data_IF_178791451986
#
_entry.id   IF_178791451986
#
_cell.length_a   1.000
_cell.length_b   1.000
_cell.length_c   1.000
_cell.angle_alpha   90.00
_cell.angle_beta   90.00
_cell.angle_gamma   90.00
#
_symmetry.space_group_name_H-M   'P 1'
#
loop_
_entity.id
_entity.type
_entity.pdbx_description
1 polymer ?
#
# COMPACT_ATOMS: atom_id res chain seq x y z
N UNK A 1 -24.29 -12.25 7.49
CA UNK A 1 -24.31 -13.40 6.56
C UNK A 1 -23.44 -14.47 7.12
N UNK A 2 -23.69 -15.55 7.12
CA UNK A 2 -23.00 -16.68 7.74
C UNK A 2 -21.60 -17.08 7.07
N UNK A 3 -21.14 -17.44 7.19
CA UNK A 3 -19.49 -18.09 7.05
C UNK A 3 -19.54 -18.77 6.12
N UNK A 4 -20.45 -19.57 5.62
CA UNK A 4 -20.66 -20.54 4.28
C UNK A 4 -21.17 -20.02 3.40
N UNK A 5 -22.29 -19.20 3.63
CA UNK A 5 -22.71 -18.49 2.40
C UNK A 5 -21.46 -17.12 1.60
N UNK A 6 -20.42 -17.15 2.77
CA UNK A 6 -19.84 -15.62 2.64
C UNK A 6 -18.43 -16.04 1.40
N UNK A 7 -18.36 -17.98 1.63
CA UNK A 7 -17.31 -18.71 1.38
C UNK A 7 -17.73 -19.15 -0.08
N UNK A 8 -18.66 -19.42 -0.36
CA UNK A 8 -19.33 -19.79 -1.51
C UNK A 8 -20.04 -18.74 -2.23
N UNK A 9 -19.81 -17.28 -2.00
CA UNK A 9 -20.14 -15.98 -2.99
C UNK A 9 -18.55 -15.70 -3.28
N UNK A 10 -17.52 -15.66 -2.63
CA UNK A 10 -16.12 -15.48 -2.78
C UNK A 10 -15.81 -16.52 -3.84
N UNK A 11 -15.98 -17.71 -3.22
CA UNK A 11 -15.94 -18.82 -4.81
C UNK A 11 -16.65 -18.49 -6.11
N UNK A 12 -17.75 -18.06 -5.89
CA UNK A 12 -18.49 -17.86 -7.16
C UNK A 12 -17.92 -16.33 -7.96
N UNK A 13 -17.14 -15.44 -7.19
CA UNK A 13 -16.84 -14.13 -7.95
C UNK A 13 -15.48 -14.58 -8.35
N UNK A 14 -15.22 -15.81 -7.73
CA UNK A 14 -13.28 -16.39 -8.26
C UNK A 14 -13.33 -17.09 -9.47
N UNK A 15 -14.33 -17.61 -9.58
CA UNK A 15 -14.89 -18.75 -10.96
C UNK A 15 -15.49 -17.72 -11.98
N UNK A 16 -16.31 -16.99 -11.34
CA UNK A 16 -17.01 -16.45 -12.88
C UNK A 16 -16.61 -14.73 -13.39
N UNK A 17 -16.05 -14.70 -14.87
CA UNK A 17 -15.69 -13.46 -15.03
C UNK A 17 -16.58 -12.85 -15.83
N UNK A 18 -18.32 -12.60 -15.80
CA UNK A 18 -18.89 -12.09 -16.42
C UNK A 18 -19.91 -10.75 -15.86
N UNK A 19 -20.48 -11.41 -14.40
CA UNK A 19 -20.83 -10.37 -13.52
C UNK A 19 -20.05 -8.84 -13.15
N UNK A 20 -18.76 -9.35 -13.22
CA UNK A 20 -17.90 -8.51 -12.96
C UNK A 20 -18.26 -7.34 -14.18
N UNK A 21 -17.67 -7.69 -15.13
CA UNK A 21 -17.86 -6.22 -16.37
C UNK A 21 -18.80 -5.64 -16.18
N UNK A 22 -20.36 -5.84 -15.85
CA UNK A 22 -20.85 -5.15 -16.05
C UNK A 22 -21.09 -4.11 -14.08
N UNK A 23 -20.58 -5.11 -13.11
CA UNK A 23 -20.35 -4.41 -11.99
C UNK A 23 -18.93 -3.31 -12.53
N UNK A 24 -17.77 -3.75 -12.77
CA UNK A 24 -16.76 -2.13 -13.29
C UNK A 24 -17.20 -1.86 -14.32
N UNK A 25 -18.34 -1.91 -15.12
CA UNK A 25 -19.49 -0.84 -15.96
C UNK A 25 -20.18 0.21 -14.59
N UNK A 26 -20.88 -0.23 -14.13
CA UNK A 26 -21.40 0.33 -12.96
C UNK A 26 -20.57 1.11 -12.47
N UNK A 27 -19.45 0.75 -12.03
CA UNK A 27 -18.63 1.55 -11.01
C UNK A 27 -17.64 2.56 -11.83
N UNK A 28 -17.81 2.25 -13.59
CA UNK A 28 -17.13 3.19 -14.13
C UNK A 28 -18.20 4.51 -14.53
N UNK A 29 -19.07 4.40 -14.35
CA UNK A 29 -20.17 5.43 -14.63
C UNK A 29 -20.14 5.80 -13.50
N UNK A 30 -20.10 5.50 -12.06
CA UNK A 30 -20.06 6.00 -10.74
C UNK A 30 -18.99 7.26 -10.32
N UNK A 31 -18.07 7.18 -11.49
CA UNK A 31 -16.52 7.73 -10.69
C UNK A 31 -16.34 8.65 -11.95
N UNK A 32 -15.81 10.02 -11.93
CA UNK A 32 -14.89 10.87 -12.25
C UNK A 32 -13.71 10.49 -12.29
N UNK A 33 -12.56 10.59 -13.51
CA UNK A 33 -11.30 10.46 -12.75
C UNK A 33 -10.82 11.53 -12.33
N UNK A 34 -10.01 10.91 -11.08
CA UNK A 34 -9.76 11.87 -10.65
C UNK A 34 -8.00 12.03 -11.11
N UNK A 35 -7.71 13.14 -11.31
CA UNK A 35 -6.44 13.73 -12.30
C UNK A 35 -5.01 13.50 -11.13
N UNK A 36 -4.17 12.52 -11.17
CA UNK A 36 -3.20 12.46 -10.76
C UNK A 36 -3.30 11.08 -9.49
N UNK A 37 -3.38 10.04 -10.02
CA UNK A 37 -3.02 8.65 -8.92
C UNK A 37 -1.86 9.05 -8.46
N UNK A 38 -1.06 9.74 -7.42
CA UNK A 38 -0.03 9.19 -7.16
C UNK A 38 1.00 7.87 -6.66
N UNK A 39 1.47 7.37 -7.70
CA UNK A 39 1.99 6.03 -7.77
C UNK A 39 2.80 5.67 -7.00
N UNK A 40 2.40 4.86 -5.77
CA UNK A 40 3.44 4.44 -4.58
C UNK A 40 2.91 5.51 -3.36
N UNK A 41 1.94 6.36 -3.42
CA UNK A 41 1.08 6.89 -2.07
C UNK A 41 2.63 7.82 -1.32
N UNK A 42 3.48 8.25 -2.36
CA UNK A 42 4.48 9.11 -1.59
C UNK A 42 3.84 10.63 -0.86
N UNK A 43 3.27 11.13 -1.58
CA UNK A 43 2.16 12.40 -1.21
C UNK A 43 1.43 11.78 0.14
N UNK A 44 2.15 12.33 1.25
CA UNK A 44 1.05 13.08 2.52
C UNK A 44 -0.64 13.70 1.40
N UNK A 45 -1.18 13.28 0.48
CA UNK A 45 -2.23 13.92 0.35
C UNK A 45 -4.02 13.23 1.11
N UNK A 46 -4.73 13.99 1.43
CA UNK A 46 -5.66 13.42 1.97
C UNK A 46 -6.93 12.42 0.88
N UNK A 47 -7.16 11.35 1.37
CA UNK A 47 -7.76 10.55 0.87
C UNK A 47 -8.88 9.58 1.30
N UNK A 48 -8.81 9.82 2.62
CA UNK A 48 -10.12 9.12 3.63
C UNK A 48 -11.92 10.03 3.00
N UNK A 49 -12.40 8.76 2.79
CA UNK A 49 -13.71 9.55 2.64
C UNK A 49 -15.20 9.71 3.77
N UNK A 50 -15.00 10.90 3.51
CA UNK A 50 -16.11 11.06 4.67
C UNK A 50 -17.71 10.14 4.50
N UNK A 51 -18.11 10.43 4.98
CA UNK A 51 -19.40 9.75 5.19
C UNK A 51 -20.59 9.91 6.06
N UNK A 52 -21.75 10.33 5.64
CA UNK A 52 -22.81 10.84 6.35
C UNK A 52 -22.89 11.06 7.97
N UNK A 53 -22.48 9.29 8.49
CA UNK A 53 -22.61 9.12 9.75
C UNK A 53 -21.53 9.40 10.38
N UNK A 54 -20.12 10.34 9.88
CA UNK A 54 -19.31 10.90 10.74
C UNK A 54 -19.31 11.50 11.70
N UNK A 55 -19.05 11.45 12.95
CA UNK A 55 -19.04 12.85 13.74
C UNK A 55 -17.83 13.93 13.19
N UNK A 56 -17.70 14.74 12.71
CA UNK A 56 -16.61 15.64 12.02
C UNK A 56 -16.76 17.40 12.90
N UNK A 57 -14.91 17.22 13.28
CA UNK A 57 -14.33 18.08 13.93
C UNK A 57 -13.52 18.97 12.90
N UNK A 58 -13.58 20.17 12.93
CA UNK A 58 -12.80 21.07 12.37
C UNK A 58 -11.66 21.81 13.60
N UNK A 59 -10.51 21.80 12.96
CA UNK A 59 -9.24 22.94 13.63
C UNK A 59 -9.87 23.75 13.81
N UNK A 60 -9.33 24.19 15.62
CA UNK A 60 -9.82 25.29 16.18
C UNK A 60 -9.60 26.55 15.66
N UNK A 61 -9.48 27.57 15.49
CA UNK A 61 -9.39 29.07 14.97
C UNK A 61 -9.23 29.30 13.63
N UNK A 62 -9.75 28.47 12.65
CA UNK A 62 -10.10 28.54 10.98
C UNK A 62 -11.25 29.59 11.15
N UNK A 63 -10.78 30.40 10.29
CA UNK A 63 -11.59 31.92 9.91
C UNK A 63 -11.96 32.00 8.34
N UNK A 64 -12.99 32.73 7.53
CA UNK A 64 -12.63 33.18 6.76
C UNK A 64 -12.58 34.47 5.83
N UNK A 65 -11.72 34.04 5.10
CA UNK A 65 -11.15 35.77 4.02
C UNK A 65 -11.72 35.53 3.02
N UNK A 66 -12.01 36.26 2.26
CA UNK A 66 -11.98 36.77 0.82
C UNK A 66 -11.03 37.62 0.09
N UNK A 67 -10.27 36.65 -0.72
CA UNK A 67 -9.14 37.60 -1.24
C UNK A 67 -9.72 37.83 -3.18
N UNK A 68 -10.21 38.91 -3.15
CA UNK A 68 -10.74 38.77 -4.15
C UNK A 68 -11.86 38.33 -5.47
N UNK A 69 -11.78 37.65 -5.69
CA UNK A 69 -12.62 35.82 -6.10
C UNK A 69 -13.04 35.12 -5.23
N UNK A 70 -11.89 34.65 -5.23
CA UNK A 70 -11.64 33.19 -4.07
C UNK A 70 -12.11 33.59 -2.68
N UNK A 71 -12.80 32.73 -2.15
CA UNK A 71 -13.08 32.41 -0.54
C UNK A 71 -12.03 31.25 -0.31
N UNK A 72 -10.87 31.68 1.07
CA UNK A 72 -10.36 31.01 1.51
C UNK A 72 -10.46 30.76 3.27
N UNK A 73 -10.33 29.73 3.78
CA UNK A 73 -10.37 29.20 5.02
C UNK A 73 -8.75 29.06 5.42
N UNK A 74 -8.83 30.00 6.51
CA UNK A 74 -7.22 30.29 7.50
C UNK A 74 -7.00 30.11 8.52
N UNK A 75 -6.11 29.26 9.05
CA UNK A 75 -5.98 29.15 10.39
C UNK A 75 -4.99 30.79 11.26
N UNK A 76 -5.02 30.52 12.08
CA UNK A 76 -4.74 31.91 12.49
C UNK A 76 -3.47 32.34 12.55
N UNK A 77 -2.25 31.08 12.27
CA UNK A 77 -0.52 31.46 11.97
C UNK A 77 -0.71 31.67 10.57
N UNK A 78 -1.86 31.95 9.96
CA UNK A 78 -1.60 31.48 8.42
C UNK A 78 -0.95 30.36 8.22
N UNK A 79 -0.83 29.23 8.30
CA UNK A 79 0.30 27.96 8.24
C UNK A 79 -0.84 26.91 7.20
N UNK A 80 -2.78 27.54 7.23
CA UNK A 80 -3.17 26.86 6.64
C UNK A 80 -3.70 28.18 6.33
N UNK A 81 -3.75 27.87 4.65
CA UNK A 81 -4.60 28.74 3.32
C UNK A 81 -5.10 27.86 2.38
N UNK A 82 -6.42 27.07 2.29
CA UNK A 82 -7.78 26.72 1.71
C UNK A 82 -8.12 27.05 0.41
N UNK A 83 -8.21 27.02 -0.39
CA UNK A 83 -9.60 27.70 -1.81
C UNK A 83 -10.83 26.73 -1.35
N UNK A 84 -11.12 27.90 -1.01
CA UNK A 84 -12.94 27.09 -1.36
C UNK A 84 -13.61 27.51 -2.26
N UNK A 85 -13.15 26.65 -3.63
CA UNK A 85 -14.22 26.56 -4.89
C UNK A 85 -15.30 26.81 -5.22
N UNK A 86 -16.16 27.84 -5.65
CA UNK A 86 -17.55 27.93 -6.07
C UNK A 86 -18.23 27.57 -4.59
N UNK A 87 -17.80 28.40 -3.62
CA UNK A 87 -18.54 28.42 -2.45
C UNK A 87 -19.06 30.04 -2.35
N UNK A 88 -19.77 30.55 -1.38
CA UNK A 88 -20.33 31.81 -0.98
C UNK A 88 -19.53 31.79 0.37
N UNK A 89 -19.33 32.63 1.16
CA UNK A 89 -18.47 33.10 2.38
C UNK A 89 -19.89 32.86 3.43
N UNK A 90 -21.56 32.92 3.39
CA UNK A 90 -22.43 32.66 3.51
C UNK A 90 -22.45 31.08 4.15
N UNK A 91 -22.52 31.13 2.74
CA UNK A 91 -22.12 28.75 2.82
C UNK A 91 -21.14 28.37 3.60
N UNK A 92 -20.10 28.53 3.15
CA UNK A 92 -19.47 28.07 4.22
C UNK A 92 -18.75 28.48 5.70
N UNK A 93 -19.41 29.63 6.09
CA UNK A 93 -19.85 30.32 7.44
C UNK A 93 -20.59 29.15 8.07
N UNK A 94 -21.72 28.85 7.53
CA UNK A 94 -22.98 28.21 7.65
C UNK A 94 -22.23 26.74 7.95
N UNK A 95 -21.65 26.18 6.90
CA UNK A 95 -21.06 24.68 7.37
C UNK A 95 -20.10 24.84 8.09
N UNK A 96 -19.29 25.84 8.52
CA UNK A 96 -18.20 25.98 9.78
C UNK A 96 -18.39 25.96 11.09
N UNK A 97 -19.74 26.92 11.15
CA UNK A 97 -20.81 26.62 12.38
C UNK A 97 -20.79 25.59 12.99
N UNK A 98 -21.23 24.92 11.70
CA UNK A 98 -21.93 23.24 12.29
C UNK A 98 -21.07 22.12 12.68
N UNK A 99 -19.76 22.16 12.42
CA UNK A 99 -18.82 21.45 12.74
C UNK A 99 -18.15 21.82 13.93
N UNK A 100 -19.11 20.58 14.88
CA UNK A 100 -18.64 21.32 16.85
C UNK A 100 -17.52 19.60 17.17
N UNK A 101 -17.97 19.01 16.48
CA UNK A 101 -17.54 17.91 17.10
C UNK A 101 -17.95 16.88 17.59
N UNK A 102 -19.09 17.27 17.63
CA UNK A 102 -20.83 16.44 18.16
C UNK A 102 -21.39 15.58 16.97
N UNK A 103 -22.14 16.80 16.29
CA UNK A 103 -22.87 16.71 14.89
C UNK A 103 -21.96 15.43 13.64
N UNK A 104 -22.97 14.51 13.43
CA UNK A 104 -22.41 14.00 12.00
C UNK A 104 -22.56 15.05 10.85
N UNK A 105 -21.96 14.09 9.37
CA UNK A 105 -22.28 14.54 8.49
C UNK A 105 -24.11 15.06 8.14
N UNK A 106 -24.64 14.33 8.41
CA UNK A 106 -25.75 14.34 7.58
C UNK A 106 -26.48 15.51 8.70
N UNK A 107 -26.51 15.57 9.90
CA UNK A 107 -26.67 16.69 10.77
C UNK A 107 -26.31 17.93 10.23
N UNK A 108 -25.01 18.29 10.05
CA UNK A 108 -24.45 19.22 9.44
C UNK A 108 -25.18 19.69 8.12
N UNK A 109 -25.29 18.60 7.46
CA UNK A 109 -25.98 18.82 6.36
C UNK A 109 -27.35 19.53 6.26
N UNK A 110 -27.85 18.87 7.46
CA UNK A 110 -29.46 19.20 7.80
C UNK A 110 -29.48 21.15 8.70
N UNK A 111 -28.81 20.91 9.15
CA UNK A 111 -28.93 22.48 10.18
C UNK A 111 -28.23 23.54 9.62
N UNK A 112 -27.05 23.36 8.86
CA UNK A 112 -26.42 24.25 7.90
C UNK A 112 -27.08 24.99 7.17
N UNK A 113 -28.07 24.02 6.65
CA UNK A 113 -29.71 24.86 5.28
C UNK A 113 -28.61 24.81 4.02
N UNK A 114 -27.56 24.34 3.95
CA UNK A 114 -27.07 24.53 2.13
C UNK A 114 -27.35 23.55 1.77
N UNK A 115 -27.11 23.46 0.54
CA UNK A 115 -27.63 22.15 -0.55
C UNK A 115 -26.38 21.06 -0.31
N UNK A 116 -26.53 19.75 -0.58
CA UNK A 116 -25.28 18.66 -0.72
C UNK A 116 -23.95 18.93 -1.62
N UNK A 117 -24.45 19.56 -2.55
CA UNK A 117 -23.51 19.99 -3.64
C UNK A 117 -22.53 20.99 -2.77
N UNK A 118 -22.68 22.02 -2.21
CA UNK A 118 -21.83 23.19 -1.42
C UNK A 118 -21.59 22.21 -0.28
N UNK A 119 -21.71 21.24 0.38
CA UNK A 119 -21.63 20.57 1.52
C UNK A 119 -20.52 19.75 1.06
N UNK A 120 -20.36 18.98 -0.07
CA UNK A 120 -19.50 18.38 -0.84
C UNK A 120 -18.10 19.30 -1.30
N UNK A 121 -18.33 20.30 -2.16
CA UNK A 121 -17.27 21.22 -2.25
C UNK A 121 -16.75 21.84 -0.74
N UNK A 122 -17.47 21.99 0.22
CA UNK A 122 -16.41 22.43 1.22
C UNK A 122 -15.83 21.10 1.65
N UNK A 123 -16.39 19.77 1.51
CA UNK A 123 -15.59 18.33 2.20
C UNK A 123 -14.42 18.57 1.46
N UNK A 124 -14.37 18.35 -0.10
CA UNK A 124 -13.49 18.51 -0.82
C UNK A 124 -12.46 19.20 -0.63
N UNK A 125 -12.48 20.42 -0.30
CA UNK A 125 -11.59 21.48 0.11
C UNK A 125 -10.66 21.35 1.58
N UNK A 126 -11.45 20.87 2.17
CA UNK A 126 -11.19 20.70 3.82
C UNK A 126 -10.92 19.40 4.02
N UNK A 127 -10.92 18.20 3.92
CA UNK A 127 -11.88 17.22 4.98
C UNK A 127 -10.38 16.25 4.64
N UNK A 128 -9.74 15.78 5.71
CA UNK A 128 -8.64 15.03 5.86
C UNK A 128 -7.25 16.27 5.88
N UNK A 129 -7.48 17.72 5.70
CA UNK A 129 -6.54 18.47 6.19
C UNK A 129 -6.94 19.67 7.24
N UNK A 130 -7.89 20.10 7.34
CA UNK A 130 -8.89 20.93 8.43
C UNK A 130 -10.10 20.37 9.22
N UNK A 131 -10.64 19.68 8.62
CA UNK A 131 -11.97 19.24 9.04
C UNK A 131 -11.61 17.27 8.88
N UNK A 132 -11.92 16.87 10.08
CA UNK A 132 -11.65 15.73 10.43
C UNK A 132 -12.85 14.55 10.52
N UNK A 133 -13.00 13.25 10.89
CA UNK A 133 -13.20 12.50 11.45
C UNK A 133 -12.36 11.70 12.29
N UNK A 134 -12.76 12.13 13.29
CA UNK A 134 -11.65 11.45 14.80
C UNK A 134 -12.41 10.10 15.06
N UNK A 135 -13.66 10.06 15.42
CA UNK A 135 -13.96 8.97 15.51
C UNK A 135 -13.84 7.89 15.04
N UNK A 136 -13.93 7.83 13.45
CA UNK A 136 -14.12 6.90 12.69
C UNK A 136 -12.86 6.73 12.28
N UNK A 137 -11.40 7.26 12.08
CA UNK A 137 -10.31 6.73 12.33
C UNK A 137 -9.80 6.06 13.46
N UNK A 138 -10.14 6.52 14.88
CA UNK A 138 -9.75 5.50 15.95
C UNK A 138 -10.59 4.49 15.93
N UNK A 139 -11.72 4.27 15.26
CA UNK A 139 -12.21 2.71 14.77
C UNK A 139 -11.28 1.60 14.29
N UNK A 140 -11.25 2.37 13.15
CA UNK A 140 -10.30 1.51 12.24
C UNK A 140 -8.87 1.45 12.58
N UNK A 141 -8.11 2.33 13.06
CA UNK A 141 -7.24 2.24 13.96
C UNK A 141 -7.33 1.04 14.69
N UNK A 142 -8.36 1.33 15.79
CA UNK A 142 -7.97 -0.11 16.71
C UNK A 142 -8.59 -1.35 16.00
N UNK A 143 -9.35 -1.37 15.01
CA UNK A 143 -9.66 -2.46 14.09
C UNK A 143 -8.26 -2.94 13.56
N UNK A 144 -7.56 -2.62 12.91
CA UNK A 144 -6.04 -2.64 12.00
C UNK A 144 -5.46 -1.48 12.36
N UNK A 145 -4.28 -0.84 12.47
CA UNK A 145 -3.19 -0.39 12.44
C UNK A 145 -2.83 0.52 11.25
N UNK A 146 -3.34 2.12 11.02
CA UNK A 146 -2.96 1.97 9.16
C UNK A 146 -1.37 1.55 8.86
N UNK A 147 -0.41 1.62 10.03
CA UNK A 147 0.84 1.73 9.58
C UNK A 147 0.98 0.31 9.04
N UNK A 148 0.18 -1.10 8.95
CA UNK A 148 0.35 -2.15 8.74
C UNK A 148 -0.37 -2.37 7.32
N UNK A 149 -0.78 -1.42 6.90
CA UNK A 149 -1.87 -1.73 5.09
C UNK A 149 -1.04 -0.24 4.51
N UNK A 150 0.16 0.13 4.86
CA UNK A 150 0.80 1.01 4.08
C UNK A 150 2.03 0.80 3.64
N UNK A 151 2.73 1.23 2.50
CA UNK A 151 4.29 1.35 2.19
C UNK A 151 5.05 2.49 3.00
N UNK A 152 4.41 3.35 3.39
CA UNK A 152 5.40 4.44 4.19
C UNK A 152 4.58 5.10 5.51
N UNK A 153 4.72 5.01 6.15
CA UNK A 153 3.76 6.04 7.49
C UNK A 153 3.09 7.30 6.85
N UNK A 154 2.10 7.66 7.07
CA UNK A 154 1.65 8.57 6.17
C UNK A 154 0.13 8.96 7.46
N UNK A 155 -0.54 10.03 7.93
CA UNK A 155 -1.58 10.67 8.08
C UNK A 155 -2.37 9.65 7.83
N UNK A 156 -3.21 9.04 8.59
CA UNK A 156 -4.67 8.16 8.66
C UNK A 156 -5.30 8.85 7.47
N UNK A 157 -5.43 10.05 7.20
CA UNK A 157 -6.20 10.25 6.48
C UNK A 157 -5.60 10.33 4.72
N UNK A 158 -4.27 9.78 4.79
CA UNK A 158 -4.06 9.77 3.54
C UNK A 158 -4.33 8.27 2.98
N UNK A 159 -4.75 7.36 3.67
CA UNK A 159 -5.63 6.24 3.52
C UNK A 159 -6.74 6.03 3.11
N UNK A 160 -6.90 5.57 1.98
CA UNK A 160 -8.53 5.49 1.38
C UNK A 160 -9.33 4.48 2.49
N UNK A 161 -10.60 5.27 3.14
CA UNK A 161 -11.35 4.19 3.74
C UNK A 161 -12.02 2.94 4.27
N UNK A 162 -12.49 2.81 2.39
CA UNK A 162 -12.67 1.42 1.82
C UNK A 162 -11.61 0.48 1.77
N UNK A 163 -10.18 1.14 1.25
CA UNK A 163 -8.70 -0.08 1.37
C UNK A 163 -9.00 -0.11 2.77
N UNK A 164 -8.89 0.37 3.53
CA UNK A 164 -8.46 -0.02 5.20
C UNK A 164 -9.58 -0.81 6.09
N UNK A 165 -10.60 -0.91 5.32
CA UNK A 165 -11.80 -1.43 5.65
C UNK A 165 -11.94 -2.92 5.21
N UNK A 166 -11.30 -2.99 3.96
CA UNK A 166 -10.72 -4.44 2.87
C UNK A 166 -9.85 -5.27 3.51
N UNK A 167 -8.73 -4.37 3.79
CA UNK A 167 -7.72 -4.93 4.77
C UNK A 167 -8.00 -5.25 6.14
N UNK A 168 -8.58 -5.22 7.13
CA UNK A 168 -9.52 -5.56 8.04
C UNK A 168 -10.25 -7.25 7.41
N UNK A 169 -10.63 -6.89 6.88
CA UNK A 169 -11.73 -8.00 6.05
C UNK A 169 -10.63 -9.64 5.50
N UNK A 170 -9.46 -8.61 5.04
CA UNK A 170 -8.53 -9.77 4.79
C UNK A 170 -7.91 -10.59 5.89
N UNK A 171 -7.78 -9.58 6.80
CA UNK A 171 -6.79 -10.10 8.06
C UNK A 171 -7.34 -11.24 9.01
N UNK A 172 -8.90 -10.92 8.66
CA UNK A 172 -10.05 -12.20 9.64
C UNK A 172 -10.21 -12.64 8.59
N UNK A 173 -10.24 -13.00 7.78
CA UNK A 173 -10.46 -13.55 7.01
C UNK A 173 -9.35 -15.22 6.37
N UNK A 174 -7.77 -14.30 6.51
CA UNK A 174 -6.77 -14.98 6.93
C UNK A 174 -6.94 -15.63 8.14
N UNK A 175 -7.48 -15.52 9.22
CA UNK A 175 -7.01 -15.83 10.72
C UNK A 175 -7.93 -17.23 10.43
N UNK A 176 -9.08 -16.77 10.26
CA UNK A 176 -10.44 -17.88 10.05
C UNK A 176 -10.21 -19.40 9.43
N UNK A 177 -9.29 -18.84 8.05
CA UNK A 177 -8.92 -19.70 6.97
C UNK A 177 -7.07 -20.24 7.21
N UNK A 178 -6.52 -20.38 8.36
CA UNK A 178 -5.02 -21.31 8.47
C UNK A 178 -5.38 -22.26 8.62
N UNK A 179 -6.13 -22.97 8.38
CA UNK A 179 -6.47 -24.24 7.92
C UNK A 179 -6.17 -24.56 6.48
N UNK A 180 -6.27 -23.76 5.69
CA UNK A 180 -6.21 -23.56 4.42
C UNK A 180 -4.39 -23.99 4.14
N UNK A 181 -3.54 -23.62 4.77
CA UNK A 181 -2.15 -24.21 4.43
C UNK A 181 -1.86 -25.38 4.61
N UNK A 182 -2.99 -26.36 4.38
CA UNK A 182 -2.87 -28.02 4.39
C UNK A 182 -2.49 -28.25 3.12
N UNK A 183 -2.56 -27.54 1.95
CA UNK A 183 -2.48 -27.99 0.55
C UNK A 183 -2.27 -26.52 -0.24
N UNK A 184 -1.48 -27.06 -1.44
CA UNK A 184 -1.28 -25.76 -2.26
C UNK A 184 -2.85 -25.37 -2.89
N UNK A 185 -3.10 -25.96 -3.24
CA UNK A 185 -5.12 -26.10 -3.93
C UNK A 185 -5.51 -25.10 -2.84
N UNK A 186 -5.77 -25.39 -1.57
CA UNK A 186 -6.33 -24.69 -0.53
C UNK A 186 -5.76 -23.19 -0.31
N UNK A 187 -4.62 -23.14 0.02
CA UNK A 187 -3.83 -22.11 -0.21
C UNK A 187 -4.45 -21.15 -1.54
N UNK A 188 -3.95 -21.56 -2.66
CA UNK A 188 -4.56 -20.66 -3.73
C UNK A 188 -5.88 -20.62 -3.48
N UNK A 189 -6.57 -21.08 -2.78
CA UNK A 189 -8.31 -21.01 -3.09
C UNK A 189 -8.13 -19.82 -2.19
N UNK A 190 -7.49 -20.23 -0.87
CA UNK A 190 -7.27 -18.59 0.37
C UNK A 190 -7.07 -17.49 -0.28
N UNK A 191 -6.14 -17.83 -1.13
CA UNK A 191 -5.50 -16.42 -1.83
C UNK A 191 -6.32 -15.61 -2.48
N UNK A 192 -7.01 -15.95 -3.32
CA UNK A 192 -7.73 -16.06 -4.09
C UNK A 192 -9.50 -15.18 -3.78
N UNK A 193 -9.44 -15.66 -2.67
CA UNK A 193 -10.71 -15.17 -1.77
C UNK A 193 -10.24 -13.87 -0.98
N UNK A 194 -8.84 -14.02 -0.37
CA UNK A 194 -8.24 -13.01 -0.09
C UNK A 194 -8.12 -11.86 -0.55
N UNK A 195 -7.82 -12.03 -2.21
CA UNK A 195 -7.54 -10.88 -3.24
C UNK A 195 -9.21 -10.16 -3.79
N UNK A 196 -10.34 -11.14 -3.78
CA UNK A 196 -11.87 -10.41 -3.57
C UNK A 196 -11.75 -9.72 -2.37
N UNK A 197 -12.00 -9.67 -1.02
CA UNK A 197 -12.15 -9.00 -0.08
C UNK A 197 -10.84 -7.79 -0.24
N UNK A 198 -9.64 -7.67 -0.62
CA UNK A 198 -8.73 -6.79 -0.83
C UNK A 198 -9.29 -5.60 -1.61
N UNK A 199 -10.23 -6.21 -2.69
CA UNK A 199 -10.83 -5.21 -3.85
C UNK A 199 -11.67 -4.89 -3.20
N UNK A 200 -13.24 -5.98 -2.52
CA UNK A 200 -14.36 -5.89 -2.69
C UNK A 200 -15.24 -5.46 -1.16
N UNK A 201 -13.80 -5.88 -0.18
CA UNK A 201 -14.68 -6.06 1.19
C UNK A 201 -15.27 -7.32 1.44
N UNK A 202 -15.82 -7.66 3.35
CA UNK A 202 -16.10 -8.92 3.22
C UNK A 202 -18.26 -8.72 2.42
N UNK A 203 -18.69 -7.15 2.71
CA UNK A 203 -20.04 -7.07 2.19
C UNK A 203 -20.26 -6.69 1.04
N UNK A 204 -19.36 -6.91 -0.20
CA UNK A 204 -18.81 -6.99 -1.32
C UNK A 204 -19.75 -5.72 -2.14
N UNK A 205 -19.91 -4.43 -1.25
CA UNK A 205 -20.57 -3.30 -1.50
C UNK A 205 -19.39 -2.09 -1.84
N UNK A 206 -17.87 -2.52 -1.38
CA UNK A 206 -17.30 -1.61 -0.82
C UNK A 206 -16.48 -2.12 -2.87
N UNK A 207 -15.36 -0.95 -3.54
CA UNK A 207 -14.39 -1.28 -3.92
C UNK A 207 -13.80 -0.47 -4.07
N UNK A 208 -12.33 -1.13 -3.69
CA UNK A 208 -10.67 -0.25 -3.99
C UNK A 208 -10.33 -0.78 -4.98
N UNK A 209 -9.78 0.69 -5.93
CA UNK A 209 -9.06 0.45 -7.28
C UNK A 209 -7.57 0.82 -7.11
N UNK A 210 -6.62 -0.13 -7.44
CA UNK A 210 -5.38 -0.38 -6.70
C UNK A 210 -4.88 1.31 -7.91
N UNK A 211 -4.16 1.73 -7.39
CA UNK A 211 -3.49 3.22 -7.99
C UNK A 211 -2.36 2.28 -9.24
N UNK A 212 -2.71 1.18 -9.64
CA UNK A 212 -1.50 0.66 -10.91
C UNK A 212 -2.41 0.87 -12.68
N UNK A 213 -1.60 1.13 -13.36
CA UNK A 213 -1.89 1.16 -14.81
C UNK A 213 -2.65 -0.18 -15.20
N UNK A 214 -2.06 -1.50 -14.75
CA UNK A 214 -2.99 -2.82 -15.24
C UNK A 214 -4.20 -2.84 -14.41
N UNK A 215 -4.29 -2.02 -13.34
CA UNK A 215 -6.11 -2.11 -12.73
C UNK A 215 -6.89 -1.02 -13.72
N UNK A 216 -6.11 -0.25 -14.49
CA UNK A 216 -7.00 0.40 -15.26
C UNK A 216 -7.63 -0.55 -16.23
N UNK A 217 -6.49 -1.29 -16.74
CA UNK A 217 -7.22 -2.07 -18.26
C UNK A 217 -7.52 -3.19 -17.81
N UNK A 218 -7.54 -3.97 -16.98
CA UNK A 218 -8.60 -5.32 -16.44
C UNK A 218 -8.39 -5.50 -14.87
N UNK A 219 -9.68 -5.07 -14.21
CA UNK A 219 -9.59 -6.30 -12.74
C UNK A 219 -10.36 -7.13 -13.12
N UNK A 220 -9.82 -7.94 -12.16
CA UNK A 220 -10.27 -9.68 -12.20
C UNK A 220 -10.29 -10.12 -10.75
N UNK A 221 -11.28 -9.55 -9.58
CA UNK A 221 -11.08 -10.13 -8.20
C UNK A 221 -10.96 -11.25 -8.16
N UNK A 222 -10.18 -12.30 -7.53
CA UNK A 222 -9.71 -13.93 -7.30
C UNK A 222 -9.28 -14.45 -8.32
N UNK A 223 -9.11 -13.49 -9.66
CA UNK A 223 -8.42 -13.75 -11.36
C UNK A 223 -7.33 -13.63 -11.40
N UNK A 224 -6.40 -14.86 -11.81
CA UNK A 224 -4.78 -15.01 -11.90
C UNK A 224 -4.84 -14.26 -13.24
N UNK A 225 -3.82 -13.93 -13.27
CA UNK A 225 -2.88 -12.88 -14.20
C UNK A 225 -2.24 -13.95 -15.00
N UNK A 226 -2.51 -14.99 -15.55
CA UNK A 226 -1.99 -15.89 -16.40
C UNK A 226 -1.33 -15.62 -17.67
N UNK A 227 -1.55 -14.93 -18.61
CA UNK A 227 -0.94 -14.01 -19.36
C UNK A 227 0.57 -14.17 -19.31
N UNK A 228 1.39 -14.77 -20.24
CA UNK A 228 2.70 -14.42 -20.91
C UNK A 228 3.19 -13.14 -21.01
N UNK A 229 4.41 -12.70 -20.36
CA UNK A 229 5.02 -11.03 -20.74
C UNK A 229 5.42 -11.47 -22.02
N UNK A 230 4.74 -10.63 -23.37
CA UNK A 230 5.35 -10.51 -24.70
C UNK A 230 6.56 -9.47 -24.23
N UNK A 231 7.24 -10.17 -24.95
CA UNK A 231 8.76 -8.96 -25.24
C UNK A 231 9.46 -9.13 -26.16
N UNK A 232 9.41 -8.21 -27.11
CA UNK A 232 10.59 -8.19 -28.57
C UNK A 232 12.00 -7.86 -27.59
N UNK A 233 12.97 -8.94 -28.30
CA UNK A 233 14.29 -8.96 -28.08
C UNK A 233 15.22 -7.99 -29.09
N UNK A 234 15.65 -7.28 -28.62
CA UNK A 234 16.54 -6.14 -29.40
C UNK A 234 17.77 -6.10 -28.77
N UNK A 235 18.79 -5.81 -29.37
CA UNK A 235 20.27 -5.68 -28.91
C UNK A 235 20.23 -4.33 -28.12
N UNK A 236 19.92 -3.25 -28.62
CA UNK A 236 19.72 -2.39 -27.61
C UNK A 236 18.79 -2.05 -26.26
N UNK A 237 17.56 -2.22 -26.33
CA UNK A 237 16.64 -2.49 -25.65
C UNK A 237 15.49 -3.09 -25.51
N UNK A 238 14.98 -4.41 -24.92
CA UNK A 238 13.47 -4.82 -24.92
C UNK A 238 12.53 -3.82 -25.69
N UNK A 239 11.68 -4.70 -26.03
CA UNK A 239 10.30 -3.64 -26.05
C UNK A 239 8.88 -4.71 -25.33
N UNK A 240 8.45 -4.29 -24.60
CA UNK A 240 7.70 -4.48 -24.36
C UNK A 240 5.92 -4.52 -25.23
N UNK A 241 5.62 -5.70 -24.95
CA UNK A 241 4.31 -5.81 -25.89
C UNK A 241 2.76 -4.93 -24.89
N UNK A 242 2.44 -6.43 -24.14
CA UNK A 242 1.50 -6.61 -23.06
C UNK A 242 2.25 -7.41 -22.32
N UNK A 243 1.75 -8.21 -20.99
CA UNK A 243 1.40 -9.09 -20.08
C UNK A 243 2.07 -8.42 -18.51
N UNK A 244 2.45 -9.47 -17.45
CA UNK A 244 2.57 -9.00 -16.40
C UNK A 244 3.74 -8.33 -16.30
N UNK A 245 4.06 -7.06 -16.29
CA UNK A 245 5.16 -6.62 -15.30
C UNK A 245 5.16 -5.34 -14.19
N UNK A 246 6.12 -5.65 -13.67
CA UNK A 246 6.26 -4.38 -12.68
C UNK A 246 7.43 -3.64 -12.40
N UNK A 247 7.18 -2.09 -12.73
CA UNK A 247 8.53 -0.99 -12.40
C UNK A 247 9.03 -1.59 -11.48
N UNK A 248 10.77 -1.79 -11.58
CA UNK A 248 11.61 -1.44 -10.56
C UNK A 248 12.67 -0.99 -10.68
N UNK A 249 11.70 0.23 -10.62
CA UNK A 249 12.91 1.62 -10.67
C UNK A 249 13.86 1.67 -9.00
N UNK A 250 14.50 2.13 -9.15
CA UNK A 250 15.29 2.56 -7.81
C UNK A 250 14.69 3.85 -7.08
N UNK A 251 13.68 3.51 -6.19
CA UNK A 251 13.30 4.68 -5.37
C UNK A 251 14.36 4.57 -4.36
N UNK A 252 14.43 6.15 -4.52
CA UNK A 252 15.25 6.94 -3.46
C UNK A 252 16.51 6.91 -3.93
N UNK A 253 16.97 6.63 -5.38
CA UNK A 253 17.92 6.91 -6.09
C UNK A 253 18.99 5.65 -6.46
N UNK A 254 19.55 5.46 -7.38
CA UNK A 254 20.69 4.55 -7.32
C UNK A 254 21.88 4.12 -6.80
N UNK A 255 22.29 5.55 -6.52
CA UNK A 255 23.12 5.47 -5.33
C UNK A 255 22.79 4.48 -3.93
N UNK A 256 21.65 4.95 -3.36
CA UNK A 256 20.95 4.33 -2.47
C UNK A 256 21.35 3.00 -2.44
N UNK A 257 20.21 2.29 -3.48
CA UNK A 257 20.42 1.07 -4.17
C UNK A 257 21.67 0.25 -4.36
N UNK A 258 22.67 0.91 -4.51
CA UNK A 258 24.17 0.60 -5.07
C UNK A 258 24.58 -0.03 -3.55
N UNK A 259 24.46 1.43 -2.50
CA UNK A 259 25.44 1.23 -1.21
C UNK A 259 24.34 -0.16 -0.64
N UNK A 260 23.40 0.34 -0.40
CA UNK A 260 22.12 -0.77 0.27
C UNK A 260 22.42 -2.37 -0.23
N UNK A 261 22.19 -2.71 -1.73
CA UNK A 261 23.10 -4.15 -2.26
C UNK A 261 24.13 -4.33 -1.66
N UNK A 262 25.28 -3.88 -1.54
CA UNK A 262 26.51 -4.22 -1.07
C UNK A 262 26.34 -4.69 0.47
N UNK A 263 25.75 -3.37 1.18
CA UNK A 263 26.05 -4.27 2.50
C UNK A 263 24.68 -4.94 2.65
N UNK A 264 23.60 -5.57 2.11
CA UNK A 264 23.13 -7.08 2.15
C UNK A 264 23.99 -8.10 1.12
N UNK A 265 25.06 -7.56 0.09
CA UNK A 265 26.10 -9.03 0.25
C UNK A 265 25.12 -9.21 -1.11
N UNK A 266 24.67 -8.40 -2.09
CA UNK A 266 24.26 -8.59 -3.18
C UNK A 266 24.44 -7.65 -4.11
N UNK A 267 25.60 -7.20 -4.49
CA UNK A 267 25.99 -6.62 -5.62
C UNK A 267 25.43 -6.77 -6.82
N UNK A 268 25.00 -7.53 -7.35
CA UNK A 268 24.19 -7.80 -8.76
C UNK A 268 22.69 -7.46 -8.58
N UNK A 269 22.23 -7.08 -7.87
CA UNK A 269 20.54 -6.75 -7.51
C UNK A 269 20.33 -5.53 -8.27
N UNK A 270 21.50 -4.50 -8.89
CA UNK A 270 21.70 -3.57 -9.70
C UNK A 270 21.58 -4.02 -10.65
N UNK A 271 21.87 -4.93 -11.62
CA UNK A 271 21.92 -5.28 -13.25
C UNK A 271 20.75 -5.18 -13.25
N UNK A 272 20.73 -4.83 -15.07
CA UNK A 272 19.46 -4.77 -15.61
C UNK A 272 18.76 -5.60 -16.28
N UNK A 273 19.81 -6.97 -16.19
CA UNK A 273 19.34 -8.38 -16.73
C UNK A 273 19.63 -9.34 -16.03
N UNK A 274 18.44 -9.97 -14.93
CA UNK A 274 19.05 -11.27 -13.91
C UNK A 274 17.80 -11.85 -13.77
N UNK A 275 17.92 -13.25 -14.09
CA UNK A 275 16.82 -14.27 -13.70
C UNK A 275 16.85 -14.82 -12.48
N UNK A 276 15.66 -14.87 -11.97
CA UNK A 276 15.70 -15.62 -10.85
C UNK A 276 15.29 -16.72 -10.86
N UNK A 277 15.69 -17.71 -10.55
CA UNK A 277 15.70 -19.37 -10.36
C UNK A 277 16.48 -19.52 -8.72
N UNK A 278 15.45 -20.31 -8.15
CA UNK A 278 15.52 -21.42 -6.68
C UNK A 278 14.96 -21.99 -6.65
N UNK A 279 16.12 -23.09 -6.04
CA UNK A 279 16.16 -24.32 -6.21
C UNK A 279 15.41 -25.10 -8.24
N UNK A 280 15.68 -24.52 -8.69
CA UNK A 280 15.13 -25.47 -10.09
C UNK A 280 13.77 -24.60 -10.77
N UNK A 281 13.30 -23.77 -9.67
CA UNK A 281 11.83 -22.90 -9.88
C UNK A 281 12.20 -21.35 -10.25
N UNK A 282 11.96 -21.27 -11.65
CA UNK A 282 11.57 -19.60 -11.85
C UNK A 282 10.86 -18.68 -11.29
N UNK A 283 11.25 -17.66 -10.57
CA UNK A 283 10.56 -16.71 -9.95
C UNK A 283 10.32 -15.16 -10.90
N UNK A 284 10.68 -15.61 -11.62
CA UNK A 284 10.86 -14.51 -12.64
C UNK A 284 12.00 -13.71 -13.51
N UNK A 285 11.86 -12.24 -13.76
CA UNK A 285 13.42 -11.71 -14.18
C UNK A 285 12.96 -10.76 -14.46
N UNK A 286 14.89 -9.30 -14.37
CA UNK A 286 14.65 -8.26 -14.41
C UNK A 286 14.97 -8.00 -15.90
N UNK A 287 14.31 -7.18 -16.63
CA UNK A 287 15.12 -6.46 -18.02
C UNK A 287 14.84 -5.20 -18.19
N UNK A 288 16.14 -4.80 -19.07
CA UNK A 288 15.95 -3.08 -19.61
C UNK A 288 14.41 -3.28 -20.99
N UNK A 289 13.49 -2.82 -20.37
CA UNK A 289 12.63 -2.32 -21.74
C UNK A 289 11.71 -1.55 -21.64
N UNK A 290 11.18 -1.20 -22.85
CA UNK A 290 10.31 0.16 -23.04
C UNK A 290 9.24 -0.73 -23.70
N UNK A 291 8.03 0.08 -22.84
CA UNK A 291 6.86 0.38 -24.42
C UNK A 291 6.16 0.88 -25.03
N UNK A 292 5.16 1.14 -25.69
CA UNK A 292 5.13 2.15 -26.92
C UNK A 292 4.88 2.93 -25.93
N UNK A 293 4.25 3.35 -24.80
CA UNK A 293 4.11 4.72 -24.60
C UNK A 293 4.71 5.33 -23.03
N UNK A 294 6.24 4.55 -23.10
CA UNK A 294 7.33 4.79 -22.41
C UNK A 294 8.51 5.83 -23.44
N UNK A 295 8.67 7.00 -22.80
CA UNK A 295 9.18 7.84 -22.92
C UNK A 295 11.13 7.57 -23.10
N UNK A 296 11.51 6.76 -22.08
CA UNK A 296 12.60 6.19 -22.09
C UNK A 296 12.52 4.32 -21.42
N UNK A 297 13.77 3.35 -22.13
CA UNK A 297 13.76 1.91 -21.08
C UNK A 297 14.23 2.41 -19.94
N UNK A 298 13.73 1.50 -19.08
CA UNK A 298 13.34 1.39 -17.53
C UNK A 298 13.78 -0.31 -17.46
N UNK A 299 13.79 -0.46 -15.99
CA UNK A 299 14.22 -1.41 -15.67
C UNK A 299 12.69 -2.11 -15.43
N UNK A 300 12.23 -3.64 -15.71
CA UNK A 300 11.27 -4.30 -15.42
C UNK A 300 11.55 -5.24 -14.49
N UNK A 301 10.58 -5.82 -14.08
CA UNK A 301 10.84 -7.28 -13.62
C UNK A 301 9.17 -8.05 -14.26
N UNK A 302 9.60 -9.14 -14.89
CA UNK A 302 8.67 -10.11 -15.77
C UNK A 302 8.63 -11.49 -14.52
N UNK A 303 7.17 -11.28 -13.88
CA UNK A 303 6.96 -12.54 -13.59
C UNK A 303 6.85 -14.03 -14.37
N UNK A 304 7.21 -15.15 -13.42
CA UNK A 304 7.00 -16.21 -13.99
C UNK A 304 5.99 -16.60 -14.87
N UNK A 305 5.70 -17.58 -16.09
CA UNK A 305 4.62 -17.39 -16.56
C UNK A 305 4.93 -19.32 -17.51
N UNK A 306 4.61 -20.13 -17.20
CA UNK A 306 2.88 -20.28 -16.69
C UNK A 306 3.65 -20.29 -14.93
N UNK A 307 2.67 -20.07 -14.01
CA UNK A 307 1.98 -20.76 -12.64
C UNK A 307 2.25 -21.90 -12.51
N UNK A 308 3.10 -22.80 -11.84
CA UNK A 308 3.21 -24.04 -11.72
C UNK A 308 2.62 -24.15 -9.98
N UNK A 309 2.45 -25.77 -9.90
CA UNK A 309 1.69 -26.15 -8.40
C UNK A 309 3.13 -26.04 -7.55
N UNK A 310 4.53 -25.83 -7.85
CA UNK A 310 5.34 -25.98 -7.65
C UNK A 310 5.97 -24.24 -6.56
N UNK A 311 5.14 -23.50 -6.90
CA UNK A 311 4.92 -22.33 -6.56
C UNK A 311 4.53 -21.97 -5.72
N UNK A 312 3.25 -22.25 -5.82
CA UNK A 312 2.37 -22.62 -4.37
C UNK A 312 2.49 -23.58 -3.44
N UNK A 313 3.15 -24.62 -3.63
CA UNK A 313 3.75 -25.27 -2.57
C UNK A 313 5.28 -24.51 -1.78
N UNK A 314 5.85 -23.86 -2.43
CA UNK A 314 6.45 -22.77 -2.29
C UNK A 314 5.84 -21.88 -0.63
N UNK A 315 4.93 -21.34 -1.42
CA UNK A 315 4.32 -20.16 -1.17
C UNK A 315 3.30 -20.55 0.18
N UNK A 316 3.13 -21.82 0.22
CA UNK A 316 2.59 -22.22 1.35
C UNK A 316 3.48 -23.00 2.41
N UNK A 317 4.48 -23.85 1.82
CA UNK A 317 5.38 -24.13 2.73
C UNK A 317 6.23 -22.77 3.64
N UNK A 318 6.43 -21.96 3.05
CA UNK A 318 6.87 -20.39 3.86
C UNK A 318 6.25 -19.84 5.00
N UNK A 319 4.64 -19.70 4.42
CA UNK A 319 3.43 -19.25 5.21
C UNK A 319 3.05 -20.26 6.58
N UNK A 320 3.47 -21.77 6.13
CA UNK A 320 3.14 -22.09 7.17
C UNK A 320 4.07 -22.46 8.38
N UNK A 321 5.55 -22.18 8.02
CA UNK A 321 6.62 -22.36 8.61
C UNK A 321 6.42 -20.71 9.61
N UNK A 322 6.22 -19.81 9.23
CA UNK A 322 6.21 -18.12 9.58
C UNK A 322 4.92 -18.56 10.90
N UNK A 323 3.69 -19.03 9.78
CA UNK A 323 2.53 -19.70 10.85
C UNK A 323 2.90 -20.04 12.24
N UNK A 324 3.48 -21.11 12.00
CA UNK A 324 4.17 -21.69 13.71
C UNK A 324 5.34 -21.17 14.14
N UNK A 325 5.79 -20.71 13.53
CA UNK A 325 7.00 -19.81 14.14
C UNK A 325 6.12 -18.72 15.16
N UNK A 326 5.14 -18.11 14.93
CA UNK A 326 4.43 -17.00 15.53
C UNK A 326 3.94 -17.72 16.09
N UNK A 327 3.12 -18.70 16.65
CA UNK A 327 2.63 -19.38 17.94
C UNK A 327 3.54 -20.27 18.76
N UNK A 328 4.74 -20.31 18.25
CA UNK A 328 6.28 -20.55 19.19
C UNK A 328 6.94 -19.24 19.89
N UNK A 329 6.25 -17.84 19.23
CA UNK A 329 7.18 -16.95 19.64
C UNK A 329 8.81 -17.07 18.94
N UNK A 330 8.87 -17.47 18.25
CA UNK A 330 9.73 -18.19 17.70
C UNK A 330 10.49 -16.71 16.22
N UNK A 331 10.98 -15.82 17.15
CA UNK A 331 11.13 -14.66 16.20
C UNK A 331 12.38 -14.81 15.39
N UNK A 332 13.49 -14.98 14.98
CA UNK A 332 13.96 -15.20 13.63
C UNK A 332 13.15 -16.43 12.84
N UNK A 333 12.70 -17.34 13.40
CA UNK A 333 11.74 -18.23 11.64
C UNK A 333 11.05 -17.30 11.42
N UNK A 334 10.33 -16.99 12.40
CA UNK A 334 9.02 -15.67 11.92
C UNK A 334 9.29 -14.89 10.53
N UNK A 335 10.46 -14.27 11.21
CA UNK A 335 10.72 -13.25 10.10
C UNK A 335 11.67 -13.81 9.09
N UNK A 336 12.13 -14.73 9.42
CA UNK A 336 12.87 -15.56 7.84
C UNK A 336 11.85 -15.89 6.91
N UNK A 337 10.76 -16.47 7.68
CA UNK A 337 9.68 -17.59 6.76
C UNK A 337 8.31 -16.38 6.10
N UNK A 338 8.47 -14.80 7.04
CA UNK A 338 7.59 -13.79 6.45
C UNK A 338 8.52 -13.23 5.32
N UNK A 339 9.78 -13.27 5.04
CA UNK A 339 10.46 -12.85 4.20
C UNK A 339 10.32 -13.95 2.99
N UNK A 340 10.79 -15.00 3.32
CA UNK A 340 10.57 -15.78 1.67
C UNK A 340 9.04 -15.59 1.45
N UNK A 341 8.54 -15.85 2.09
CA UNK A 341 6.74 -15.77 2.09
C UNK A 341 6.34 -14.65 1.16
N UNK A 342 6.81 -13.49 1.39
CA UNK A 342 6.16 -12.50 0.94
C UNK A 342 7.41 -11.89 -0.62
N UNK A 343 8.66 -12.54 -0.44
CA UNK A 343 9.66 -12.41 -1.76
C UNK A 343 8.92 -12.76 -2.95
N UNK A 344 8.36 -14.40 -2.84
CA UNK A 344 8.31 -15.45 -3.32
C UNK A 344 6.53 -14.83 -3.64
N UNK A 345 5.77 -14.35 -3.02
CA UNK A 345 4.42 -14.09 -3.36
C UNK A 345 4.90 -12.87 -4.38
N UNK A 346 5.18 -12.01 -3.97
CA UNK A 346 6.04 -10.38 -4.65
C UNK A 346 6.18 -10.80 -6.09
N UNK A 347 6.99 -11.80 -6.08
CA UNK A 347 7.63 -12.14 -7.80
C UNK A 347 7.05 -13.12 -8.37
N UNK A 348 5.96 -13.73 -7.75
CA UNK A 348 5.48 -14.66 -8.65
C UNK A 348 4.28 -13.92 -9.21
N UNK A 349 3.61 -12.41 -8.10
CA UNK A 349 2.43 -11.77 -8.66
C UNK A 349 1.17 -12.09 -9.50
N UNK A 350 0.39 -13.09 -8.23
CA UNK A 350 -0.36 -13.85 -8.90
C UNK A 350 -1.87 -12.95 -9.73
N UNK A 351 -1.93 -11.95 -9.12
CA UNK A 351 -2.82 -11.48 -9.83
C UNK A 351 -2.81 -9.82 -10.75
N UNK A 352 -3.93 -9.50 -11.36
CA UNK A 352 -3.22 -7.98 -11.85
C UNK A 352 -3.41 -7.03 -11.29
N UNK A 353 -4.03 -6.90 -9.71
CA UNK A 353 -3.38 -5.69 -9.32
C UNK A 353 -3.74 -6.72 -7.80
N UNK A 354 -3.24 -5.29 -6.83
CA UNK A 354 -3.15 -5.32 -5.51
C UNK A 354 -2.59 -6.48 -5.11
N UNK A 355 -1.47 -6.92 -5.60
CA UNK A 355 -0.79 -8.24 -5.04
C UNK A 355 0.29 -7.69 -3.63
N UNK A 356 0.59 -6.41 -3.94
CA UNK A 356 1.34 -5.95 -2.53
C UNK A 356 0.42 -5.70 -1.34
N UNK A 357 -0.68 -5.20 -1.71
CA UNK A 357 -1.77 -5.39 -0.34
C UNK A 357 -2.13 -6.46 0.02
N UNK A 358 -2.60 -7.87 -0.44
CA UNK A 358 -2.17 -9.23 -0.04
C UNK A 358 -1.12 -9.68 0.63
N UNK A 359 -0.11 -9.12 -0.07
CA UNK A 359 1.24 -9.82 0.99
C UNK A 359 1.57 -9.16 2.07
N UNK A 360 1.33 -7.45 1.75
CA UNK A 360 1.37 -7.19 3.29
C UNK A 360 0.67 -7.17 4.29
N UNK A 361 -0.66 -7.34 4.31
CA UNK A 361 -1.89 -7.89 5.00
C UNK A 361 -1.29 -9.25 5.42
N UNK A 362 -1.00 -10.30 4.95
CA UNK A 362 -0.95 -11.97 4.86
C UNK A 362 0.37 -11.62 6.26
N UNK A 363 1.36 -10.88 5.68
CA UNK A 363 2.71 -11.07 6.67
C UNK A 363 2.20 -9.90 8.26
N UNK A 364 1.69 -8.95 7.81
CA UNK A 364 1.79 -8.09 9.21
C UNK A 364 0.65 -8.82 10.08
N UNK A 365 -0.51 -9.85 9.55
CA UNK A 365 -0.82 -10.91 9.87
C UNK A 365 0.17 -11.40 11.26
N UNK A 366 0.97 -12.51 10.78
CA UNK A 366 2.08 -13.01 11.21
C UNK A 366 2.85 -12.35 12.75
N UNK A 367 3.45 -10.97 11.97
CA UNK A 367 4.36 -10.44 12.63
C UNK A 367 3.51 -9.63 13.99
N UNK A 368 1.86 -9.32 13.51
CA UNK A 368 1.17 -9.10 14.91
C UNK A 368 0.91 -9.86 16.07
N UNK A 369 0.60 -10.84 14.86
CA UNK A 369 0.83 -12.60 16.04
C UNK A 369 1.90 -12.79 17.42
N UNK A 370 3.06 -12.56 16.19
CA UNK A 370 4.15 -13.42 16.86
C UNK A 370 5.17 -12.45 17.99
N UNK A 371 4.96 -10.86 17.36
CA UNK A 371 5.81 -10.04 17.46
C UNK A 371 4.74 -8.77 18.33
N UNK A 372 3.96 -8.86 18.51
CA UNK A 372 2.74 -8.07 18.57
C UNK A 372 2.19 -6.61 17.98
N UNK A 373 3.01 -6.48 16.74
CA UNK A 373 3.04 -5.47 15.79
C UNK A 373 3.35 -5.62 14.65
N UNK A 374 2.90 -5.25 13.35
CA UNK A 374 3.31 -4.46 11.58
C UNK A 374 4.27 -4.05 11.38
N UNK A 375 4.25 -4.07 10.40
CA UNK A 375 5.57 -2.93 9.89
C UNK A 375 4.82 -2.08 8.65
N UNK A 376 5.24 -0.81 8.58
CA UNK A 376 5.38 -0.57 6.42
C UNK A 376 5.72 -1.29 6.26
N UNK A 377 5.53 -1.35 4.88
CA UNK A 377 6.75 -2.71 3.89
C UNK A 377 7.57 -1.73 3.26
N UNK A 378 7.58 -0.15 3.55
CA UNK A 378 8.41 0.51 2.91
C UNK A 378 8.98 0.28 1.42
N UNK A 379 10.18 0.21 0.67
CA UNK A 379 10.09 -0.31 -0.59
C UNK A 379 10.59 -2.13 -0.57
N UNK A 380 9.94 -2.86 0.35
CA UNK A 380 10.20 -4.46 0.69
C UNK A 380 9.85 -5.07 -1.12
N UNK A 381 8.63 -4.25 -1.72
CA UNK A 381 8.27 -4.95 -2.40
C UNK A 381 9.26 -5.25 -3.91
N UNK A 382 9.75 -3.97 -3.82
CA UNK A 382 10.80 -2.86 -5.04
C UNK A 382 11.74 -4.45 -4.50
N UNK A 383 12.45 -4.28 -3.83
CA UNK A 383 14.19 -4.95 -3.06
C UNK A 383 13.52 -6.44 -3.21
N UNK A 384 12.59 -7.03 -2.89
CA UNK A 384 12.05 -8.64 -3.43
C UNK A 384 12.16 -8.45 -4.90
N UNK A 385 11.83 -7.86 -5.60
CA UNK A 385 12.09 -8.15 -6.88
C UNK A 385 13.60 -8.09 -7.61
N UNK A 386 14.27 -7.67 -6.99
CA UNK A 386 15.67 -7.73 -7.41
C UNK A 386 16.81 -8.69 -6.60
N UNK A 387 16.59 -8.32 -5.17
CA UNK A 387 17.55 -9.30 -4.51
C UNK A 387 17.88 -10.68 -4.11
N UNK A 388 18.54 -11.76 -4.27
CA UNK A 388 18.54 -12.86 -3.95
C UNK A 388 18.22 -12.97 -1.73
N UNK A 389 17.44 -14.17 -2.28
CA UNK A 389 16.60 -14.48 -0.88
C UNK A 389 17.02 -13.91 0.39
N UNK A 390 18.74 -14.39 0.37
CA UNK A 390 18.92 -14.27 1.63
C UNK A 390 19.52 -12.79 2.00
N UNK A 391 19.37 -11.87 0.69
CA UNK A 391 20.05 -10.71 0.83
C UNK A 391 18.53 -10.25 1.34
N UNK A 392 17.47 -10.38 0.26
CA UNK A 392 16.18 -10.06 0.76
C UNK A 392 15.66 -10.70 2.25
N UNK A 393 16.06 -11.57 2.64
CA UNK A 393 15.52 -11.99 4.17
C UNK A 393 16.58 -10.70 5.15
N UNK A 394 17.69 -10.43 4.99
CA UNK A 394 18.38 -9.44 5.99
C UNK A 394 17.83 -7.80 5.83
N UNK A 395 17.31 -7.47 4.01
CA UNK A 395 16.44 -6.61 4.68
C UNK A 395 15.39 -6.25 4.98
N UNK A 396 14.82 -7.40 4.57
CA UNK A 396 12.86 -7.77 5.67
C UNK A 396 13.62 -7.59 6.73
N UNK A 397 14.83 -8.29 7.91
CA UNK A 397 14.81 -8.16 9.15
C UNK A 397 15.46 -7.08 9.34
N UNK A 398 15.95 -6.09 8.80
CA UNK A 398 16.39 -4.30 9.00
C UNK A 398 15.16 -3.86 9.30
N UNK A 399 13.86 -4.10 8.14
CA UNK A 399 12.84 -3.44 8.08
C UNK A 399 11.90 -3.90 9.64
N UNK A 400 11.75 -5.08 9.90
CA UNK A 400 11.14 -5.41 10.92
C UNK A 400 11.75 -5.05 12.36
N UNK A 401 13.17 -4.53 12.29
CA UNK A 401 13.80 -4.16 13.74
C UNK A 401 13.65 -2.58 13.88
N UNK A 402 13.64 -2.09 12.55
CA UNK A 402 13.56 -0.62 12.30
C UNK A 402 12.35 0.21 12.49
N UNK A 403 11.21 -0.35 12.07
CA UNK A 403 10.19 -0.12 12.03
C UNK A 403 8.93 -0.66 12.72
N UNK A 404 9.24 -1.65 13.67
CA UNK A 404 8.45 -2.34 14.80
C UNK A 404 8.35 -1.11 15.65
N UNK A 405 6.93 -0.77 16.21
CA UNK A 405 6.43 0.45 17.19
C UNK A 405 4.95 -0.51 17.85
N UNK A 406 5.33 -0.95 18.95
CA UNK A 406 4.66 -1.55 20.17
C UNK A 406 4.02 -0.26 21.12
N UNK A 407 4.19 0.78 20.99
CA UNK A 407 3.10 1.61 21.47
C UNK A 407 1.56 1.82 20.68
N UNK A 408 0.80 1.21 21.84
CA UNK A 408 -0.47 1.09 21.60
C UNK A 408 -1.53 2.39 21.22
N UNK A 409 -0.88 3.67 22.26
CA UNK A 409 -1.51 5.20 21.77
C UNK A 409 -1.10 5.03 19.77
N UNK A 410 -2.62 5.48 18.71
CA UNK A 410 -2.37 5.47 17.69
C UNK A 410 -1.41 6.82 17.39
N UNK A 411 -1.87 7.96 18.03
CA UNK A 411 -1.40 9.51 17.73
C UNK A 411 0.25 9.51 18.08
N UNK A 412 0.80 8.76 18.88
CA UNK A 412 2.52 8.46 19.43
C UNK A 412 2.92 7.59 18.73
N UNK A 413 2.16 6.42 18.54
CA UNK A 413 2.79 5.20 17.45
C UNK A 413 3.06 6.46 15.99
N UNK A 414 1.77 6.66 15.40
CA UNK A 414 2.19 7.55 13.86
C UNK A 414 3.32 8.55 14.21
N UNK A 415 3.46 9.17 15.82
CA UNK A 415 4.81 10.38 16.17
C UNK A 415 5.90 10.23 15.75
N UNK A 416 6.20 8.78 16.55
CA UNK A 416 7.19 7.93 16.48
C UNK A 416 7.43 7.42 14.62
N UNK A 417 6.94 6.74 13.96
CA UNK A 417 7.20 6.40 12.38
C UNK A 417 7.40 7.38 11.70
N UNK A 418 6.41 8.49 11.73
CA UNK A 418 6.90 10.20 11.08
C UNK A 418 7.81 10.71 11.73
N UNK A 419 8.66 10.70 12.31
CA UNK A 419 9.96 11.04 12.71
C UNK A 419 11.14 9.96 11.93
N UNK A 420 10.56 8.87 12.03
CA UNK A 420 11.66 7.88 11.43
C UNK A 420 11.57 7.82 10.06
N UNK A 421 10.40 8.14 9.23
CA UNK A 421 9.98 8.47 7.68
C UNK A 421 10.59 9.84 7.12
N UNK A 422 10.26 10.46 8.46
CA UNK A 422 11.26 12.46 7.89
C UNK A 422 12.82 12.09 7.87
N UNK A 423 13.74 11.36 9.15
CA UNK A 423 15.27 11.29 9.03
C UNK A 423 15.76 10.39 7.82
N UNK A 424 15.20 9.51 7.78
CA UNK A 424 15.39 8.47 7.16
C UNK A 424 15.29 8.84 5.43
N UNK A 425 14.48 9.76 5.06
CA UNK A 425 14.15 10.93 4.14
C UNK A 425 15.26 11.32 4.05
N UNK A 426 15.46 12.69 4.52
CA UNK A 426 16.54 13.59 4.55
C UNK A 426 17.88 13.02 4.40
N UNK A 427 17.91 11.69 5.06
CA UNK A 427 19.16 10.86 4.94
C UNK A 427 19.78 10.55 3.50
N UNK A 428 18.42 10.02 2.98
CA UNK A 428 18.64 9.48 1.87
C UNK A 428 18.58 10.18 0.56
N UNK A 429 17.79 11.16 0.62
CA UNK A 429 18.22 12.79 -0.31
C UNK A 429 19.53 13.30 -0.35
N UNK A 430 20.57 13.06 0.97
CA UNK A 430 21.82 13.54 0.79
C UNK A 430 22.82 12.30 0.54
N UNK A 431 22.56 10.98 0.74
CA UNK A 431 23.15 9.83 0.21
C UNK A 431 23.45 9.67 -1.27
N UNK A 432 21.90 10.29 -2.28
CA UNK A 432 21.67 10.40 -3.35
C UNK A 432 22.41 11.34 -4.21
N UNK A 433 22.52 12.38 -3.60
CA UNK A 433 23.23 13.34 -4.05
C UNK A 433 24.65 13.69 -3.79
N UNK A 434 25.15 12.39 -3.03
CA UNK A 434 26.94 12.77 -2.90
C UNK A 434 27.22 12.25 -3.69
N UNK A 435 28.71 12.73 -4.05
CA UNK A 435 29.89 12.26 -5.47
C UNK A 435 30.00 10.93 -5.61
N UNK A 436 30.61 10.39 -4.43
CA UNK A 436 31.14 9.38 -4.35
C UNK A 436 31.05 8.22 -2.79
N UNK A 437 31.39 7.34 -2.89
CA UNK A 437 31.02 6.21 -2.14
C UNK A 437 31.69 6.92 -0.90
N UNK A 438 32.62 6.76 -0.43
CA UNK A 438 33.14 8.00 0.53
C UNK A 438 32.40 8.77 1.11
N UNK A 439 32.21 9.47 0.85
CA UNK A 439 31.06 10.92 1.32
C UNK A 439 29.88 10.17 1.61
N UNK A 440 28.97 8.86 0.83
CA UNK A 440 28.01 8.45 1.00
C UNK A 440 28.03 7.60 2.45
N UNK A 441 29.47 6.99 2.65
CA UNK A 441 29.80 6.16 3.74
C UNK A 441 29.87 6.78 4.93
N UNK A 442 30.54 8.06 4.56
CA UNK A 442 30.73 9.32 6.05
C UNK A 442 29.20 9.62 6.59
N UNK A 443 28.14 10.14 5.71
CA UNK A 443 26.88 10.34 5.85
C UNK A 443 25.98 9.38 6.42
N UNK A 444 26.16 7.85 5.95
CA UNK A 444 25.47 6.73 7.07
C UNK A 444 26.24 6.50 8.58
N UNK A 445 27.49 6.75 8.56
CA UNK A 445 28.09 6.65 9.81
C UNK A 445 28.07 7.90 10.86
N UNK A 446 27.27 9.00 10.34
CA UNK A 446 27.19 10.77 10.91
C UNK A 446 25.64 10.06 11.48
N UNK A 447 24.61 9.18 10.68
CA UNK A 447 23.28 9.33 11.22
C UNK A 447 22.79 7.86 11.21
N UNK A 448 23.41 7.01 12.05
CA UNK A 448 23.43 5.43 12.41
C UNK A 448 21.59 5.07 12.71
N UNK A 449 20.83 5.88 13.50
CA UNK A 449 19.57 5.48 13.37
C UNK A 449 18.42 6.17 12.02
N UNK A 450 19.07 7.09 11.49
CA UNK A 450 18.27 7.19 9.90
C UNK A 450 19.20 6.41 8.92
N UNK A 451 20.11 6.02 8.80
CA UNK A 451 20.27 4.95 8.00
C UNK A 451 20.41 3.45 8.16
N UNK A 452 20.13 3.10 9.96
CA UNK A 452 19.23 1.40 9.77
C UNK A 452 17.62 2.09 9.45
N UNK A 453 17.01 3.47 9.66
CA UNK A 453 15.27 3.37 9.37
C UNK A 453 15.63 3.01 7.89
N UNK A 454 16.73 3.54 7.33
CA UNK A 454 16.65 3.40 5.84
C UNK A 454 17.04 2.31 4.75
N UNK A 455 17.08 1.49 6.17
CA UNK A 455 17.51 -0.46 6.04
C UNK A 455 19.02 -0.23 4.96
N UNK A 456 19.92 0.60 5.45
CA UNK A 456 21.53 0.88 4.85
C UNK A 456 22.46 -0.15 5.98
N UNK A 457 22.13 -0.02 7.19
CA UNK A 457 22.92 -0.87 8.30
C UNK A 457 21.80 -1.68 9.28
N UNK A 458 22.80 -2.67 9.40
CA UNK A 458 21.99 -4.13 10.58
C UNK A 458 21.59 -2.82 11.87
#
# INVERSE_FOLDING_TARGET
MTADLLSERLAHIARVPPALLDYVQWLKEQRRPASGRDYLFAEDKPRFEPRKDDVVAALPGLHLQERGRSLRLQGMDGSIDLELAGLSRRDAQRILECIDGRRCLAEVLWDSGVDQDKLARFLRGTFGAVVFAPAAVTELERALPAVQIVRFPCAPYAVERAYWQNMRDVRVRLIERMDALASATELLTLLRELHVLALMGRSLDSFYMPASPSAEQRVAPGGLFEDEPRVIERAACNVFLDGPRVNVSFVGGEGYHRTLYRELGDDGAGDAQRDHVVQGIPWGRVLLARSERDDRARSWFCPPRPMREEHFEELRAQLARASEAAKRADRPALIDGCARFHQAFVRLHPFHCANQSVAMNIVNALLTQGLGAGIPHLVLDLLALRLEPGAYARAFERAVSGWTVLEDDPARRFAVLRERKLRSQALLSRVSEAKDDAERQALIAAEPDAARWALLIG
#
